data_IF_268279953167
#
_entry.id   IF_268279953167
#
_cell.length_a   1.000
_cell.length_b   1.000
_cell.length_c   1.000
_cell.angle_alpha   90.00
_cell.angle_beta   90.00
_cell.angle_gamma   90.00
#
_symmetry.space_group_name_H-M   'P 1'
#
loop_
_entity.id
_entity.type
_entity.pdbx_description
1 polymer ?
#
# COMPACT_ATOMS: atom_id res chain seq x y z
N UNK A 1 25.33 -20.49 -21.12
CA UNK A 1 24.07 -19.76 -21.28
C UNK A 1 23.14 -20.78 -20.58
N UNK A 2 23.46 -20.77 -18.80
CA UNK A 2 22.20 -21.97 -18.69
C UNK A 2 20.97 -21.25 -18.72
N UNK A 3 20.09 -22.70 -18.90
CA UNK A 3 19.01 -22.93 -19.62
C UNK A 3 18.63 -23.41 -18.48
N UNK A 4 17.81 -22.45 -17.38
CA UNK A 4 16.98 -22.15 -16.36
C UNK A 4 15.95 -22.94 -17.07
N UNK A 5 15.53 -24.25 -16.26
CA UNK A 5 14.51 -24.82 -16.36
C UNK A 5 12.87 -24.07 -16.55
N UNK A 6 11.64 -23.71 -17.45
CA UNK A 6 10.49 -23.23 -17.36
C UNK A 6 10.01 -24.04 -15.87
N UNK A 7 9.41 -22.83 -14.83
CA UNK A 7 8.81 -23.75 -13.75
C UNK A 7 6.79 -23.21 -14.17
N UNK A 8 6.22 -24.30 -14.53
CA UNK A 8 4.58 -24.03 -14.40
C UNK A 8 4.31 -24.19 -13.04
N UNK A 9 2.86 -23.79 -12.91
CA UNK A 9 1.81 -23.88 -11.83
C UNK A 9 0.88 -23.25 -12.55
N UNK A 10 -0.34 -23.80 -11.76
CA UNK A 10 -1.55 -24.07 -11.82
C UNK A 10 -2.03 -22.22 -11.34
N UNK A 11 -1.22 -21.72 -10.46
CA UNK A 11 -1.44 -20.07 -9.93
C UNK A 11 0.27 -19.88 -10.35
N UNK A 12 0.05 -18.60 -10.43
CA UNK A 12 1.40 -17.64 -10.51
C UNK A 12 1.34 -16.31 -9.14
N UNK A 13 1.38 -16.31 -7.88
CA UNK A 13 0.83 -14.75 -7.42
C UNK A 13 2.39 -14.11 -7.45
N UNK A 14 2.43 -12.80 -7.54
CA UNK A 14 2.89 -11.94 -7.87
C UNK A 14 2.58 -10.57 -6.84
N UNK A 15 4.03 -11.03 -5.81
CA UNK A 15 3.30 -9.98 -4.53
C UNK A 15 3.04 -10.95 -3.36
N UNK A 16 4.20 -10.00 -2.26
CA UNK A 16 3.36 -10.81 -0.94
C UNK A 16 3.03 -10.12 0.53
N UNK A 17 2.48 -8.96 0.14
CA UNK A 17 1.66 -8.55 0.93
C UNK A 17 0.15 -9.04 1.52
N UNK A 18 -0.02 -8.93 2.39
CA UNK A 18 -1.61 -9.39 2.65
C UNK A 18 -2.44 -10.05 2.10
N UNK A 19 -2.68 -9.41 0.81
CA UNK A 19 -3.27 -10.00 -0.56
C UNK A 19 -2.34 -11.03 -1.31
N UNK A 20 -1.41 -11.11 -1.30
CA UNK A 20 -0.66 -12.24 -1.85
C UNK A 20 -0.41 -13.81 -0.74
N UNK A 21 0.06 -13.46 -0.03
CA UNK A 21 0.01 -14.14 1.32
C UNK A 21 -1.27 -14.97 1.27
N UNK A 22 -2.44 -14.05 1.59
CA UNK A 22 -3.75 -14.51 1.39
C UNK A 22 -4.07 -15.43 0.15
N UNK A 23 -3.99 -14.86 -0.93
CA UNK A 23 -4.05 -15.57 -2.01
C UNK A 23 -3.48 -17.03 -2.09
N UNK A 24 -2.24 -17.07 -1.61
CA UNK A 24 -1.33 -18.42 -1.60
C UNK A 24 -1.82 -19.43 -1.11
N UNK A 25 -2.22 -18.83 0.74
CA UNK A 25 -2.80 -19.75 1.67
C UNK A 25 -4.29 -20.67 0.99
N UNK A 26 -4.89 -19.66 0.09
CA UNK A 26 -6.13 -20.06 -0.17
C UNK A 26 -5.92 -21.05 -1.67
N UNK A 27 -5.29 -20.82 -2.57
CA UNK A 27 -4.85 -21.62 -3.05
C UNK A 27 -4.14 -22.55 -2.98
N UNK A 28 -3.40 -22.91 -1.87
CA UNK A 28 -2.76 -24.21 -1.49
C UNK A 28 -3.58 -25.26 -1.38
N UNK A 29 -4.13 -24.65 -0.18
CA UNK A 29 -5.42 -25.45 0.28
C UNK A 29 -6.82 -25.50 -0.40
N UNK A 30 -6.21 -25.18 -1.87
CA UNK A 30 -7.53 -25.34 -2.93
C UNK A 30 -6.67 -26.69 -3.69
N UNK A 31 -5.67 -27.18 -3.13
CA UNK A 31 -4.85 -28.05 -3.98
C UNK A 31 -4.13 -27.01 -5.25
N UNK A 32 -4.07 -26.27 -5.37
CA UNK A 32 -3.41 -25.25 -6.99
C UNK A 32 -1.85 -25.32 -7.15
N UNK A 33 -1.22 -25.97 -6.35
CA UNK A 33 0.13 -25.69 -6.11
C UNK A 33 0.87 -24.44 -6.06
N UNK A 34 0.06 -23.82 -5.39
CA UNK A 34 0.58 -21.53 -6.09
C UNK A 34 2.07 -21.66 -6.47
N UNK A 35 2.58 -21.25 -7.13
CA UNK A 35 4.21 -20.29 -7.13
C UNK A 35 4.04 -18.64 -6.36
N UNK A 36 4.43 -18.51 -5.27
CA UNK A 36 4.36 -17.15 -5.09
C UNK A 36 5.94 -16.26 -5.24
N UNK A 37 5.51 -15.27 -6.27
CA UNK A 37 6.98 -14.26 -6.66
C UNK A 37 6.57 -13.51 -6.11
N UNK A 38 7.60 -13.32 -4.73
CA UNK A 38 7.89 -12.01 -4.07
C UNK A 38 9.10 -11.16 -4.05
N UNK A 39 9.28 -9.55 -4.20
CA UNK A 39 10.61 -8.98 -4.22
C UNK A 39 11.29 -8.93 -3.67
N UNK A 40 12.48 -8.06 -3.38
CA UNK A 40 13.36 -7.81 -2.52
C UNK A 40 12.73 -7.51 -1.26
N UNK A 41 11.32 -7.06 -0.54
CA UNK A 41 10.89 -6.46 0.09
C UNK A 41 9.37 -7.72 0.24
N UNK A 42 10.15 -9.11 1.09
CA UNK A 42 8.84 -9.85 1.38
C UNK A 42 8.02 -9.24 2.31
N UNK A 43 6.67 -9.68 2.34
CA UNK A 43 5.99 -8.43 3.34
C UNK A 43 5.33 -7.43 3.14
N UNK A 44 5.77 -6.70 2.07
CA UNK A 44 5.44 -5.45 1.59
C UNK A 44 5.46 -4.77 2.66
N UNK A 45 4.23 -3.42 2.20
CA UNK A 45 4.40 -2.17 3.52
C UNK A 45 4.51 -2.26 5.10
N UNK A 46 3.49 -3.65 5.18
CA UNK A 46 3.46 -3.62 6.52
C UNK A 46 4.61 -3.90 7.30
N UNK A 47 5.94 -4.69 6.52
CA UNK A 47 7.40 -4.44 7.04
C UNK A 47 8.02 -3.24 7.52
N UNK A 48 7.11 -2.09 7.22
CA UNK A 48 7.95 -0.60 7.48
C UNK A 48 7.09 -0.30 8.70
N UNK A 49 6.24 -0.76 8.93
CA UNK A 49 4.50 -0.57 9.94
C UNK A 49 5.31 -1.47 11.71
N UNK A 50 5.41 -0.33 12.67
CA UNK A 50 5.44 -0.53 13.79
C UNK A 50 4.27 -1.34 14.32
N UNK A 51 3.36 -0.55 15.17
CA UNK A 51 2.51 -1.32 15.70
C UNK A 51 1.35 -2.03 14.93
N UNK A 52 0.56 -1.81 14.92
CA UNK A 52 -0.77 -2.54 14.27
C UNK A 52 -2.04 -3.06 15.20
N UNK A 53 -3.03 -2.40 15.29
CA UNK A 53 -3.76 -2.41 16.21
C UNK A 53 -5.65 -2.63 15.62
N UNK A 54 -5.30 -2.90 14.66
CA UNK A 54 -6.63 -2.95 13.20
C UNK A 54 -6.64 -4.02 12.79
N UNK A 55 -5.90 -5.08 12.68
CA UNK A 55 -6.22 -5.95 12.09
C UNK A 55 -6.87 -7.43 12.96
N UNK A 56 -7.96 -7.39 12.29
CA UNK A 56 -8.65 -8.55 13.21
C UNK A 56 -8.60 -9.94 13.79
N UNK A 57 -8.38 -10.26 14.71
CA UNK A 57 -7.91 -11.43 15.42
C UNK A 57 -6.97 -11.60 16.82
N UNK A 58 -6.69 -10.01 17.05
CA UNK A 58 -5.26 -9.89 18.48
C UNK A 58 -6.00 -9.17 19.19
N UNK A 59 -5.94 -9.41 20.29
CA UNK A 59 -6.51 -7.90 21.29
C UNK A 59 -5.92 -7.39 22.00
N UNK A 60 -4.17 -7.74 21.46
CA UNK A 60 -3.15 -6.80 22.00
C UNK A 60 -2.29 -6.03 20.62
N UNK A 61 -1.59 -5.05 20.76
CA UNK A 61 -0.85 -4.14 19.52
C UNK A 61 0.11 -5.75 19.41
N UNK A 62 0.29 -5.97 18.00
CA UNK A 62 1.22 -7.00 17.30
C UNK A 62 2.16 -5.73 16.52
N UNK A 63 3.16 -6.50 15.49
CA UNK A 63 3.95 -5.38 15.32
C UNK A 63 3.95 -6.29 13.42
N UNK A 64 3.97 -5.14 12.89
CA UNK A 64 3.70 -5.25 11.04
C UNK A 64 4.35 -6.15 10.64
N UNK A 65 5.83 -6.59 11.28
CA UNK A 65 6.65 -7.63 10.32
C UNK A 65 6.62 -8.76 10.85
N UNK A 66 6.44 -8.73 12.25
CA UNK A 66 5.86 -10.19 12.85
C UNK A 66 4.50 -10.61 12.20
N UNK A 67 3.54 -9.91 12.07
CA UNK A 67 2.01 -10.17 11.32
C UNK A 67 2.36 -10.85 9.79
N UNK A 68 3.66 -10.11 8.83
CA UNK A 68 3.72 -10.95 7.62
C UNK A 68 4.33 -11.94 7.96
N UNK A 69 5.07 -12.63 9.06
CA UNK A 69 6.10 -13.66 9.02
C UNK A 69 4.93 -14.22 9.32
N UNK A 70 4.20 -14.51 10.30
CA UNK A 70 3.03 -15.70 10.26
C UNK A 70 2.19 -15.53 8.93
N UNK A 71 1.97 -14.67 8.41
CA UNK A 71 1.16 -15.26 7.21
C UNK A 71 2.30 -15.99 5.87
N UNK A 72 3.20 -15.49 5.82
CA UNK A 72 4.45 -15.88 5.73
C UNK A 72 4.78 -17.83 6.03
N UNK A 73 4.39 -17.78 7.22
CA UNK A 73 4.84 -19.36 7.51
C UNK A 73 3.63 -19.55 7.40
N UNK A 74 2.08 -19.22 7.55
CA UNK A 74 1.17 -20.18 7.18
C UNK A 74 0.82 -20.25 5.94
N UNK A 75 1.03 -19.73 4.90
CA UNK A 75 1.53 -19.79 3.40
C UNK A 75 2.24 -21.04 3.35
N UNK A 76 3.41 -20.90 3.85
CA UNK A 76 4.42 -22.35 3.67
C UNK A 76 4.14 -23.44 4.00
N UNK A 77 3.72 -23.53 5.23
CA UNK A 77 2.64 -24.63 5.89
C UNK A 77 1.85 -25.39 5.23
N UNK A 78 0.97 -24.71 4.41
CA UNK A 78 -0.06 -25.23 3.39
C UNK A 78 0.66 -25.82 2.12
N UNK A 79 1.90 -24.98 1.51
CA UNK A 79 2.46 -26.07 0.32
C UNK A 79 2.76 -25.38 -0.48
N UNK A 80 2.26 -23.91 -0.22
CA UNK A 80 2.81 -22.31 -1.44
C UNK A 80 4.45 -22.36 -1.51
N UNK A 81 5.10 -22.81 -2.73
CA UNK A 81 6.40 -22.10 -3.44
C UNK A 81 6.91 -20.85 -3.22
N UNK A 82 7.56 -20.42 -1.76
CA UNK A 82 7.73 -19.05 -2.42
C UNK A 82 9.24 -18.93 -3.21
N UNK A 83 9.26 -18.02 -3.50
CA UNK A 83 10.20 -17.78 -4.53
C UNK A 83 10.81 -16.02 -4.50
N UNK A 84 11.99 -16.01 -4.34
CA UNK A 84 12.64 -14.77 -4.27
C UNK A 84 13.19 -14.26 -6.05
N UNK A 85 12.22 -13.56 -6.50
CA UNK A 85 13.01 -12.93 -7.78
C UNK A 85 12.26 -11.45 -7.97
N UNK A 86 12.55 -10.75 -8.97
CA UNK A 86 11.76 -9.46 -9.45
C UNK A 86 11.21 -9.80 -10.77
N UNK A 87 10.37 -9.85 -10.57
CA UNK A 87 9.80 -10.18 -12.19
C UNK A 87 9.68 -8.98 -12.77
N UNK A 88 10.58 -8.53 -14.20
CA UNK A 88 10.37 -7.96 -14.74
C UNK A 88 9.70 -7.38 -16.67
N UNK A 89 8.88 -8.61 -16.82
CA UNK A 89 8.09 -8.67 -17.85
C UNK A 89 6.74 -10.52 -17.85
N UNK A 90 6.53 -9.42 -17.98
CA UNK A 90 4.51 -10.47 -18.13
C UNK A 90 4.18 -10.50 -19.34
N UNK A 91 3.56 -11.77 -19.90
CA UNK A 91 2.88 -11.79 -21.31
C UNK A 91 1.36 -12.41 -21.12
N UNK A 92 0.66 -11.48 -20.90
CA UNK A 92 -0.91 -12.36 -20.60
C UNK A 92 -1.59 -12.27 -21.94
N UNK A 93 -1.19 -12.26 -22.83
CA UNK A 93 -2.04 -12.08 -24.27
C UNK A 93 -2.37 -13.98 -24.60
N UNK A 94 -1.69 -15.08 -24.38
CA UNK A 94 -2.12 -16.38 -24.37
C UNK A 94 -1.74 -17.34 -22.99
N UNK A 95 -2.06 -18.45 -23.05
CA UNK A 95 -1.90 -19.27 -21.86
C UNK A 95 -1.33 -20.04 -22.43
N UNK A 96 -0.36 -20.93 -21.55
CA UNK A 96 0.15 -20.64 -19.87
C UNK A 96 0.47 -18.70 -20.22
N UNK A 97 0.33 -18.46 -18.99
CA UNK A 97 0.70 -16.93 -18.70
C UNK A 97 2.08 -17.10 -18.09
N UNK A 98 2.61 -15.79 -18.90
CA UNK A 98 4.35 -16.21 -18.98
C UNK A 98 4.63 -14.51 -17.87
N UNK A 99 5.58 -14.95 -17.20
CA UNK A 99 6.42 -14.26 -16.24
C UNK A 99 8.10 -14.22 -16.19
N UNK A 100 8.67 -13.22 -16.30
CA UNK A 100 9.84 -13.49 -16.56
C UNK A 100 10.68 -12.78 -15.58
N UNK A 101 11.70 -13.07 -14.61
CA UNK A 101 12.54 -12.74 -13.60
C UNK A 101 13.62 -12.09 -14.34
N UNK A 102 14.36 -11.11 -13.11
CA UNK A 102 15.82 -10.88 -12.55
C UNK A 102 16.74 -12.19 -13.12
N UNK A 103 16.71 -12.78 -12.38
CA UNK A 103 17.11 -13.94 -12.13
C UNK A 103 17.15 -15.17 -14.08
N UNK A 104 16.33 -14.35 -14.93
CA UNK A 104 16.33 -14.87 -15.93
C UNK A 104 15.29 -16.36 -16.05
N UNK A 105 14.96 -16.81 -14.89
CA UNK A 105 13.75 -17.56 -14.71
C UNK A 105 12.78 -17.14 -15.56
N UNK A 106 11.88 -18.18 -16.10
CA UNK A 106 10.60 -17.93 -16.66
C UNK A 106 10.06 -19.19 -15.60
N UNK A 107 8.67 -18.40 -15.93
CA UNK A 107 7.49 -19.34 -14.67
C UNK A 107 6.47 -18.82 -16.04
N UNK A 108 5.24 -19.73 -15.75
CA UNK A 108 4.19 -19.88 -16.23
C UNK A 108 3.01 -20.80 -15.39
N UNK A 109 1.96 -20.22 -15.79
CA UNK A 109 0.80 -20.73 -15.25
C UNK A 109 -0.80 -20.41 -15.82
N UNK A 110 -1.45 -20.90 -15.52
CA UNK A 110 -3.03 -21.45 -16.12
C UNK A 110 -3.75 -19.88 -15.40
N UNK A 111 -3.30 -19.76 -14.19
CA UNK A 111 -4.04 -18.55 -13.59
C UNK A 111 -2.96 -17.43 -13.23
N UNK A 112 -3.15 -16.00 -12.65
CA UNK A 112 -2.40 -14.89 -12.75
C UNK A 112 -2.72 -14.41 -11.78
N UNK A 113 -2.38 -14.05 -10.61
CA UNK A 113 -3.09 -13.28 -9.28
C UNK A 113 -2.24 -12.14 -9.09
N UNK A 114 -2.15 -10.87 -9.29
CA UNK A 114 -1.79 -9.92 -9.07
C UNK A 114 -1.62 -9.06 -7.52
N UNK A 115 -0.90 -8.94 -6.78
CA UNK A 115 -0.99 -8.45 -5.70
C UNK A 115 0.35 -7.64 -5.20
N UNK A 116 1.06 -7.37 -6.48
CA UNK A 116 1.99 -6.10 -6.33
C UNK A 116 1.94 -4.94 -5.47
N UNK A 117 0.71 -4.51 -5.03
CA UNK A 117 0.39 -3.19 -4.02
C UNK A 117 0.46 -1.65 -4.69
N UNK A 118 0.59 -0.93 -4.03
CA UNK A 118 1.13 0.70 -4.16
C UNK A 118 1.81 1.39 -3.30
N UNK A 119 2.35 1.86 -3.61
CA UNK A 119 3.68 2.71 -2.65
C UNK A 119 3.04 4.10 -2.25
N UNK A 120 2.97 4.59 -1.11
CA UNK A 120 3.02 5.76 -0.69
C UNK A 120 4.01 6.88 -1.38
N UNK A 121 3.58 7.82 -1.95
CA UNK A 121 4.39 9.22 -2.14
C UNK A 121 5.24 9.76 -0.89
N UNK A 122 6.14 9.77 -1.20
CA UNK A 122 6.87 10.82 0.03
C UNK A 122 7.93 11.95 -0.52
N UNK A 123 7.89 12.56 0.49
CA UNK A 123 8.31 14.13 0.04
C UNK A 123 9.65 14.17 -0.42
N UNK A 124 10.42 13.05 -0.04
CA UNK A 124 11.85 12.36 0.15
C UNK A 124 12.95 13.33 0.27
N UNK A 125 12.49 13.54 1.77
CA UNK A 125 13.57 14.46 2.12
C UNK A 125 14.42 13.04 3.43
N UNK A 126 15.84 13.42 3.72
CA UNK A 126 16.16 12.55 4.62
C UNK A 126 16.16 12.19 5.99
N UNK A 127 15.50 13.53 6.79
CA UNK A 127 14.53 13.79 7.55
C UNK A 127 13.40 12.97 7.88
N UNK A 128 12.48 13.35 6.39
CA UNK A 128 11.58 12.25 6.88
C UNK A 128 11.57 10.79 7.13
N UNK A 129 12.64 10.21 6.08
CA UNK A 129 12.86 8.76 5.84
C UNK A 129 13.63 8.44 7.29
N UNK A 130 13.85 9.12 8.32
CA UNK A 130 14.53 9.23 9.28
C UNK A 130 13.66 8.67 10.43
N UNK A 131 12.48 9.50 10.26
CA UNK A 131 11.18 9.72 11.08
C UNK A 131 10.12 8.64 10.63
N UNK A 132 10.45 8.00 9.75
CA UNK A 132 8.99 7.00 9.64
C UNK A 132 8.98 6.19 10.34
N UNK A 133 7.20 6.15 10.58
CA UNK A 133 7.18 4.39 11.82
C UNK A 133 7.63 5.53 13.39
N UNK A 134 7.88 6.47 12.97
CA UNK A 134 8.46 7.22 14.56
C UNK A 134 7.85 9.05 14.92
N UNK A 135 7.06 8.86 14.13
CA UNK A 135 5.99 9.78 14.04
C UNK A 135 5.70 10.60 12.47
N UNK A 136 6.43 9.91 11.33
CA UNK A 136 6.31 9.88 10.28
C UNK A 136 5.53 8.94 9.39
N UNK A 137 4.06 9.53 8.77
CA UNK A 137 3.09 8.14 8.48
C UNK A 137 2.44 8.44 7.30
N UNK A 138 1.94 7.66 6.54
CA UNK A 138 1.85 7.82 5.33
C UNK A 138 0.09 7.27 5.34
N UNK A 139 -0.78 6.86 6.14
CA UNK A 139 -1.79 6.34 6.84
C UNK A 139 -2.62 6.88 7.98
N UNK A 140 -3.30 7.99 8.01
CA UNK A 140 -4.02 8.73 9.20
C UNK A 140 -5.10 7.51 10.06
N UNK A 141 -5.55 6.57 8.96
CA UNK A 141 -6.38 6.12 9.42
C UNK A 141 -5.84 4.90 10.60
N UNK A 142 -4.31 4.35 10.20
CA UNK A 142 -3.38 3.40 10.81
C UNK A 142 -3.07 4.26 12.04
N UNK A 143 -2.38 4.95 11.89
CA UNK A 143 -1.51 5.78 12.77
C UNK A 143 -2.39 6.86 14.26
N UNK A 144 -3.64 7.47 13.46
CA UNK A 144 -3.88 8.72 13.66
C UNK A 144 -4.40 8.34 15.21
N UNK A 145 -4.65 7.19 16.04
CA UNK A 145 -4.94 6.70 17.10
C UNK A 145 -3.68 6.91 17.85
N UNK A 146 -2.41 6.52 17.33
CA UNK A 146 -1.46 7.17 18.41
C UNK A 146 -1.62 8.74 18.66
N UNK A 147 -1.86 9.55 17.99
CA UNK A 147 -1.73 10.73 18.46
C UNK A 147 -2.77 11.38 19.33
N UNK A 148 -3.17 10.73 19.91
CA UNK A 148 -4.74 11.81 20.74
C UNK A 148 -4.03 12.80 21.87
N UNK A 149 -4.85 13.12 21.80
CA UNK A 149 -4.62 14.64 22.59
C UNK A 149 -3.30 15.99 22.32
N UNK A 150 -2.78 15.31 21.16
CA UNK A 150 -1.31 15.70 20.19
C UNK A 150 -1.64 16.84 19.25
N UNK A 151 -0.50 17.23 18.82
CA UNK A 151 -0.46 18.33 17.75
C UNK A 151 0.03 17.56 16.32
N UNK A 152 -0.50 17.82 15.36
CA UNK A 152 -0.08 17.00 13.71
C UNK A 152 -0.18 18.18 13.05
N UNK A 153 0.49 17.59 11.70
CA UNK A 153 0.74 17.52 10.77
C UNK A 153 0.00 17.29 9.47
N UNK A 154 -0.54 17.47 8.47
CA UNK A 154 -0.58 16.68 7.50
C UNK A 154 -0.38 17.45 5.98
N UNK A 155 0.40 16.98 5.33
CA UNK A 155 0.95 17.27 4.40
C UNK A 155 -0.19 17.09 2.48
N UNK A 156 -0.54 17.51 1.98
CA UNK A 156 -1.24 17.10 1.34
C UNK A 156 -2.33 18.31 0.53
N UNK A 157 -3.25 18.22 -0.41
CA UNK A 157 -4.07 19.43 -0.60
C UNK A 157 -5.51 18.44 -1.77
N UNK A 158 -5.54 17.25 -1.92
CA UNK A 158 -6.57 16.44 -2.33
C UNK A 158 -7.40 15.79 -1.57
N UNK A 159 -8.59 15.32 -2.47
CA UNK A 159 -9.64 14.88 -1.30
C UNK A 159 -9.32 13.49 -0.41
N UNK A 160 -7.80 12.64 -0.98
CA UNK A 160 -7.56 12.17 0.62
C UNK A 160 -6.88 13.09 1.70
N UNK A 161 -6.00 14.06 1.38
CA UNK A 161 -5.41 15.10 2.00
C UNK A 161 -6.40 15.65 3.17
N UNK A 162 -7.35 15.92 2.76
CA UNK A 162 -8.38 16.74 3.61
C UNK A 162 -9.55 15.69 4.19
N UNK A 163 -9.65 14.53 3.68
CA UNK A 163 -9.93 13.54 4.29
C UNK A 163 -9.57 13.24 5.33
N UNK A 164 -8.32 12.92 4.99
CA UNK A 164 -7.15 12.43 6.40
C UNK A 164 -7.05 13.67 7.39
N UNK A 165 -6.80 14.65 7.53
CA UNK A 165 -6.93 15.91 8.36
C UNK A 165 -7.99 16.11 9.14
N UNK A 166 -9.18 15.93 8.19
CA UNK A 166 -10.62 15.50 9.26
C UNK A 166 -10.76 14.20 10.14
N UNK A 167 -10.36 13.13 9.43
CA UNK A 167 -10.17 12.00 10.62
C UNK A 167 -9.30 12.26 11.76
N UNK A 168 -8.35 13.05 11.21
CA UNK A 168 -6.95 12.88 12.47
C UNK A 168 -7.80 13.57 13.71
N UNK A 169 -8.88 15.21 13.49
CA UNK A 169 -9.28 15.42 14.46
C UNK A 169 -10.35 15.02 15.33
N UNK A 170 -10.45 13.32 15.35
CA UNK A 170 -11.29 12.33 16.23
C UNK A 170 -10.30 12.28 17.06
N UNK A 171 -9.17 12.46 17.08
CA UNK A 171 -8.09 12.27 18.05
C UNK A 171 -7.01 13.27 18.53
N UNK A 172 -6.85 13.89 17.30
CA UNK A 172 -5.60 15.31 17.74
C UNK A 172 -6.07 16.31 18.20
N UNK A 173 -5.50 16.80 19.72
CA UNK A 173 -5.94 18.28 20.10
C UNK A 173 -5.74 19.08 18.54
N UNK A 174 -4.77 18.94 17.64
CA UNK A 174 -4.85 20.39 16.50
C UNK A 174 -4.16 19.64 15.19
N UNK A 175 -4.99 20.18 13.73
CA UNK A 175 -4.20 19.29 13.12
C UNK A 175 -4.02 20.56 12.04
N UNK A 176 -2.55 20.49 11.25
CA UNK A 176 -2.20 21.62 10.52
C UNK A 176 -2.01 21.14 9.07
N UNK A 177 -3.23 21.56 8.07
CA UNK A 177 -2.92 21.12 6.75
C UNK A 177 -2.04 21.88 6.13
N UNK A 178 -0.75 21.32 5.38
CA UNK A 178 0.50 22.13 5.34
C UNK A 178 0.03 21.68 3.31
N UNK A 179 -0.05 23.01 2.59
CA UNK A 179 -0.45 22.84 1.37
C UNK A 179 0.41 24.15 0.56
N UNK A 180 1.00 23.37 -0.58
CA UNK A 180 2.15 24.04 -1.68
C UNK A 180 1.57 25.55 -2.21
N UNK A 181 0.10 25.28 -2.42
CA UNK A 181 -1.10 26.57 -3.33
C UNK A 181 -1.63 27.11 -2.40
N UNK A 182 -2.32 28.28 -2.37
CA UNK A 182 -3.15 28.51 -1.92
C UNK A 182 -4.63 28.50 -2.47
N UNK A 183 -4.74 27.02 -3.05
CA UNK A 183 -6.07 26.57 -2.86
C UNK A 183 -6.08 25.24 -2.73
N UNK A 184 -7.05 24.45 -2.64
CA UNK A 184 -7.16 22.79 -2.63
C UNK A 184 -7.30 22.40 -3.75
N UNK A 185 -7.24 21.19 -4.02
CA UNK A 185 -7.63 20.40 -5.76
C UNK A 185 -8.53 19.72 -4.79
N UNK A 186 -8.72 19.19 -3.78
CA UNK A 186 -10.57 18.79 -3.06
C UNK A 186 -11.32 19.34 -3.81
N UNK A 187 -12.60 18.25 -3.59
CA UNK A 187 -14.08 18.70 -3.59
C UNK A 187 -14.67 19.87 -2.84
N UNK A 188 -14.77 21.02 -3.67
CA UNK A 188 -15.65 22.07 -2.79
C UNK A 188 -16.40 21.43 -1.34
N UNK A 189 -17.39 20.55 -1.37
CA UNK A 189 -17.86 20.25 -0.69
C UNK A 189 -16.99 19.82 0.99
N UNK A 190 -15.96 19.15 0.53
CA UNK A 190 -14.93 18.70 1.49
C UNK A 190 -14.27 19.73 1.75
N UNK A 191 -13.58 21.05 1.18
CA UNK A 191 -13.17 22.04 1.38
C UNK A 191 -14.30 23.24 2.66
N UNK A 192 -15.09 23.19 2.40
CA UNK A 192 -15.95 23.47 3.35
C UNK A 192 -16.41 22.87 4.43
N UNK A 193 -16.09 21.84 4.78
CA UNK A 193 -16.09 20.73 6.09
C UNK A 193 -15.28 20.89 6.76
N UNK A 194 -13.70 20.71 5.87
CA UNK A 194 -12.37 21.31 6.19
C UNK A 194 -12.28 22.13 7.11
N UNK A 195 -12.68 23.67 6.40
CA UNK A 195 -12.99 25.26 6.85
C UNK A 195 -13.69 25.40 8.08
N UNK A 196 -14.89 24.56 7.89
CA UNK A 196 -15.89 24.88 9.38
C UNK A 196 -15.11 24.11 10.59
N UNK A 197 -13.58 23.17 10.72
CA UNK A 197 -13.09 22.28 11.23
C UNK A 197 -12.99 23.43 12.58
N UNK A 198 -13.16 23.75 13.73
CA UNK A 198 -11.77 24.75 14.44
C UNK A 198 -10.92 24.33 14.85
N UNK A 199 -10.83 22.91 14.64
CA UNK A 199 -9.35 22.04 15.03
C UNK A 199 -8.19 22.32 13.73
N UNK A 200 -8.77 22.11 12.69
CA UNK A 200 -7.88 22.47 11.23
C UNK A 200 -7.71 23.98 11.26
N UNK A 201 -6.18 24.05 11.01
CA UNK A 201 -5.54 25.39 10.47
C UNK A 201 -4.81 25.09 9.30
N UNK A 202 -4.83 25.82 8.13
CA UNK A 202 -4.77 25.41 6.48
C UNK A 202 -3.36 26.70 6.74
N UNK A 203 -1.83 25.83 6.44
CA UNK A 203 -0.49 26.42 6.00
C UNK A 203 -0.43 26.50 4.56
N UNK A 204 -0.53 27.80 3.62
CA UNK A 204 -0.99 27.83 2.51
C UNK A 204 0.68 28.23 2.20
N UNK A 205 0.91 28.11 0.80
CA UNK A 205 1.88 28.02 -0.56
C UNK A 205 3.27 27.68 0.50
N UNK A 206 3.25 26.46 1.43
CA UNK A 206 4.10 25.94 2.07
C UNK A 206 4.56 24.53 2.23
N UNK A 207 5.63 23.96 2.10
CA UNK A 207 6.04 23.19 2.25
C UNK A 207 6.92 22.65 3.59
N UNK A 208 6.75 21.03 4.35
CA UNK A 208 8.18 20.66 4.46
C UNK A 208 9.42 20.68 4.16
N UNK A 209 10.28 21.31 4.78
CA UNK A 209 11.53 21.63 4.78
C UNK A 209 12.40 20.41 5.60
N UNK A 210 12.10 20.30 6.34
CA UNK A 210 12.67 19.02 7.50
C UNK A 210 12.03 18.86 8.41
N UNK A 211 11.83 17.35 8.92
CA UNK A 211 11.65 17.02 9.58
C UNK A 211 12.18 16.68 11.12
N UNK A 212 11.93 17.41 12.34
CA UNK A 212 12.71 17.70 13.52
C UNK A 212 11.98 16.69 14.49
N UNK A 213 13.25 15.70 15.13
CA UNK A 213 12.89 15.00 16.23
C UNK A 213 14.19 14.85 16.86
N UNK A 214 13.66 13.88 18.04
CA UNK A 214 14.82 13.64 19.19
C UNK A 214 15.27 11.98 18.19
N UNK A 215 16.80 11.52 19.20
CA UNK A 215 17.06 9.99 18.49
C UNK A 215 16.82 9.40 19.25
N UNK A 216 16.41 10.06 20.63
CA UNK A 216 16.92 8.82 22.11
C UNK A 216 15.40 9.25 22.37
N UNK A 217 14.31 8.96 23.08
CA UNK A 217 13.23 8.06 22.09
C UNK A 217 13.42 8.78 20.53
N UNK A 218 13.18 7.79 20.07
CA UNK A 218 13.18 8.37 18.10
C UNK A 218 11.32 9.14 18.44
N UNK A 219 11.44 10.32 18.35
CA UNK A 219 10.30 10.79 17.93
C UNK A 219 10.45 12.74 17.19
N UNK A 220 9.28 12.55 16.15
CA UNK A 220 8.86 13.85 15.85
C UNK A 220 8.64 14.35 16.91
N UNK A 221 9.11 15.84 16.68
CA UNK A 221 8.53 17.27 17.69
C UNK A 221 8.45 18.71 17.40
N UNK A 222 8.81 18.62 15.69
CA UNK A 222 8.42 19.73 15.07
C UNK A 222 8.73 19.49 13.97
N UNK A 223 8.44 20.61 12.89
CA UNK A 223 8.92 20.50 11.23
C UNK A 223 9.27 21.80 10.88
N UNK A 224 10.26 21.63 10.00
CA UNK A 224 10.74 23.80 9.20
C UNK A 224 9.91 23.52 8.32
N UNK A 225 8.77 24.66 8.42
CA UNK A 225 7.85 24.94 7.20
C UNK A 225 8.53 26.13 6.32
N UNK A 226 8.86 25.77 5.12
CA UNK A 226 9.42 27.11 4.07
C UNK A 226 8.10 27.21 3.29
N UNK A 227 7.58 28.69 3.46
CA UNK A 227 6.79 29.52 2.70
C UNK A 227 7.65 29.39 0.83
N UNK A 228 6.80 29.73 0.38
CA UNK A 228 7.05 28.76 -1.31
C UNK A 228 7.14 30.27 -1.46
N UNK A 229 6.68 31.10 -1.32
CA UNK A 229 6.48 32.59 -2.21
C UNK A 229 7.85 33.69 -1.19
N UNK A 230 7.92 33.78 -0.11
CA UNK A 230 9.07 34.77 0.44
C UNK A 230 10.25 33.95 0.66
N UNK A 231 10.35 32.59 0.72
CA UNK A 231 11.42 31.72 1.38
C UNK A 231 11.53 31.70 2.87
N UNK A 232 10.74 32.48 3.60
CA UNK A 232 11.07 32.32 4.95
C UNK A 232 10.42 30.69 5.41
N UNK A 233 11.67 30.23 6.30
CA UNK A 233 11.89 29.43 7.08
C UNK A 233 11.42 29.38 8.41
N UNK A 234 10.07 28.68 9.10
CA UNK A 234 9.67 29.21 10.57
C UNK A 234 9.31 27.10 11.28
N UNK A 235 9.16 27.48 12.16
CA UNK A 235 9.04 25.95 13.32
C UNK A 235 8.02 25.93 13.46
N UNK A 236 7.77 24.61 12.96
CA UNK A 236 5.94 24.45 13.47
C UNK A 236 5.80 23.46 14.93
N UNK A 237 5.88 23.29 15.88
CA UNK A 237 5.64 22.83 16.82
C UNK A 237 4.61 21.02 16.25
N UNK A 238 4.93 20.36 16.56
CA UNK A 238 4.27 19.05 16.29
C UNK A 238 4.49 17.46 16.82
N UNK A 239 3.86 16.66 16.95
CA UNK A 239 4.28 15.86 17.53
C UNK A 239 4.19 14.66 16.13
N UNK A 240 3.13 14.76 15.43
CA UNK A 240 3.44 14.05 13.85
C UNK A 240 3.04 14.38 12.54
N UNK A 241 3.60 13.69 11.75
CA UNK A 241 3.48 14.16 10.53
C UNK A 241 3.13 13.06 9.18
N UNK A 242 1.79 13.68 9.10
CA UNK A 242 1.02 12.61 7.73
C UNK A 242 1.34 13.19 6.41
N UNK A 243 1.61 12.13 5.49
CA UNK A 243 2.18 12.93 4.33
C UNK A 243 0.69 11.89 3.28
N UNK A 244 -0.25 12.79 2.81
CA UNK A 244 -1.27 12.50 2.15
C UNK A 244 -1.18 13.35 0.50
N UNK A 245 0.35 12.54 -0.34
CA UNK A 245 -0.07 12.94 -1.74
C UNK A 245 -0.22 12.40 -2.45
N UNK A 246 -0.62 10.83 -1.85
CA UNK A 246 -0.89 10.09 -2.91
C UNK A 246 -0.24 8.86 -3.16
N UNK A 247 -0.79 7.81 -3.86
CA UNK A 247 0.23 6.58 -3.61
C UNK A 247 0.48 6.47 -5.18
N UNK A 248 1.30 5.43 -5.99
CA UNK A 248 1.70 4.38 -7.09
C UNK A 248 1.44 3.45 -7.40
N UNK A 249 0.25 3.13 -7.07
CA UNK A 249 0.41 1.16 -8.14
C UNK A 249 1.44 0.70 -8.79
N UNK A 250 1.95 -0.56 -7.99
CA UNK A 250 2.77 -0.94 -8.70
C UNK A 250 2.15 -2.09 -10.27
N UNK A 251 1.65 -1.14 -10.92
CA UNK A 251 1.38 -1.91 -12.02
C UNK A 251 1.74 -1.54 -13.39
N UNK A 252 3.13 -0.88 -13.66
CA UNK A 252 4.21 -0.96 -14.60
C UNK A 252 4.02 -2.00 -15.45
N UNK A 253 4.53 -3.39 -14.92
CA UNK A 253 4.52 -4.55 -15.69
C UNK A 253 3.45 -5.06 -16.86
N UNK A 254 1.95 -4.33 -16.32
CA UNK A 254 0.94 -4.43 -16.68
C UNK A 254 -0.29 -3.58 -18.00
N UNK A 255 1.16 -2.56 -18.31
CA UNK A 255 0.52 -0.79 -19.06
C UNK A 255 0.32 -2.45 -19.94
N UNK A 256 -0.76 -1.63 -21.03
CA UNK A 256 -1.02 -1.75 -22.09
C UNK A 256 -1.19 -3.38 -22.38
N UNK A 257 -1.61 -3.92 -21.22
CA UNK A 257 -1.90 -5.49 -21.36
C UNK A 257 -3.51 -5.71 -20.57
N UNK A 258 -3.45 -4.46 -19.47
CA UNK A 258 -4.87 -4.96 -18.26
C UNK A 258 -5.04 -3.13 -18.48
N UNK A 259 -6.74 -3.34 -18.03
CA UNK A 259 -7.59 -2.24 -17.63
C UNK A 259 -6.53 -1.49 -16.94
N UNK A 260 -6.39 -0.23 -17.14
CA UNK A 260 -6.30 0.70 -16.00
C UNK A 260 -7.03 2.09 -15.40
N UNK A 261 -7.47 2.52 -14.28
CA UNK A 261 -7.84 3.84 -13.89
C UNK A 261 -6.83 4.71 -14.67
N UNK A 262 -7.64 6.14 -14.69
CA UNK A 262 -6.61 7.48 -14.60
C UNK A 262 -5.50 7.33 -13.58
N UNK A 263 -5.60 7.11 -12.40
CA UNK A 263 -4.21 6.88 -11.43
C UNK A 263 -3.52 5.71 -11.37
N UNK A 264 -3.64 4.67 -12.80
CA UNK A 264 -3.05 3.79 -12.99
C UNK A 264 -3.46 2.58 -11.99
N UNK A 265 -4.58 2.63 -11.42
CA UNK A 265 -4.47 1.12 -10.68
C UNK A 265 -5.48 -0.05 -11.56
N UNK A 266 -5.41 -1.10 -11.28
CA UNK A 266 -5.77 -1.83 -12.17
C UNK A 266 -7.40 -2.44 -11.37
N UNK A 267 -8.43 -2.17 -13.02
CA UNK A 267 -9.79 -2.25 -12.85
C UNK A 267 -9.94 -3.67 -13.03
N UNK A 268 -10.88 -4.25 -12.16
CA UNK A 268 -11.66 -5.19 -11.96
C UNK A 268 -12.86 -5.30 -12.00
N UNK A 269 -13.83 -5.88 -12.34
CA UNK A 269 -15.56 -6.69 -12.62
C UNK A 269 -15.79 -6.10 -10.88
N UNK A 270 -16.99 -5.17 -11.39
CA UNK A 270 -17.67 -5.47 -9.71
C UNK A 270 -17.64 -6.22 -8.71
N UNK A 271 -17.60 -6.48 -7.46
CA UNK A 271 -17.85 -7.31 -6.32
C UNK A 271 -16.59 -8.57 -6.75
N UNK A 272 -15.64 -8.18 -7.85
CA UNK A 272 -14.60 -9.40 -7.92
C UNK A 272 -13.57 -9.04 -8.11
N UNK A 273 -12.51 -10.01 -8.31
CA UNK A 273 -11.02 -9.36 -8.10
C UNK A 273 -10.42 -9.88 -9.86
N UNK A 274 -11.36 -10.31 -10.75
CA UNK A 274 -11.15 -10.64 -12.08
C UNK A 274 -11.12 -9.36 -13.24
N UNK A 275 -9.78 -9.34 -13.64
CA UNK A 275 -9.40 -8.06 -14.54
C UNK A 275 -10.41 -8.54 -15.75
N UNK A 276 -10.14 -7.93 -16.85
CA UNK A 276 -10.38 -7.47 -18.65
C UNK A 276 -10.04 -9.12 -19.32
N UNK A 277 -9.28 -9.45 -18.77
CA UNK A 277 -7.92 -11.29 -18.96
C UNK A 277 -8.59 -11.84 -18.15
N UNK A 278 -9.25 -13.00 -18.66
CA UNK A 278 -9.83 -14.13 -17.76
C UNK A 278 -8.71 -15.09 -17.37
N UNK A 279 -8.75 -15.07 -16.58
CA UNK A 279 -8.11 -16.23 -15.24
C UNK A 279 -7.11 -15.06 -15.07
N UNK A 280 -6.90 -13.80 -15.06
CA UNK A 280 -5.99 -12.96 -14.34
C UNK A 280 -6.67 -12.13 -13.35
N UNK A 281 -6.53 -11.98 -11.84
CA UNK A 281 -7.16 -11.44 -10.88
C UNK A 281 -6.06 -10.45 -10.24
N UNK A 282 -6.90 -9.11 -9.88
CA UNK A 282 -5.86 -8.11 -9.41
C UNK A 282 -6.83 -8.25 -7.47
N UNK A 283 -5.73 -8.16 -6.73
CA UNK A 283 -5.76 -7.94 -5.67
C UNK A 283 -5.13 -7.50 -4.56
N UNK A 284 -6.06 -6.75 -3.53
CA UNK A 284 -5.29 -5.54 -2.62
C UNK A 284 -5.11 -3.96 -3.10
N UNK A 285 -4.19 -3.33 -2.53
CA UNK A 285 -3.33 -2.05 -2.85
C UNK A 285 -3.34 -1.62 -4.71
N UNK A 286 -2.86 -2.59 -5.41
CA UNK A 286 -2.76 -2.36 -6.68
C UNK A 286 -3.99 -2.35 -7.61
N UNK A 287 -5.57 -2.28 -7.03
CA UNK A 287 -6.72 -2.40 -7.31
C UNK A 287 -7.52 -1.48 -5.94
N UNK A 288 -7.08 -1.64 -5.31
CA UNK A 288 -7.84 -0.64 -4.29
C UNK A 288 -7.21 0.68 -3.99
N UNK A 289 -8.06 1.65 -4.13
CA UNK A 289 -7.25 2.72 -4.35
C UNK A 289 -8.03 3.71 -2.99
N UNK A 290 -8.88 3.03 -2.17
CA UNK A 290 -9.82 3.78 -1.73
C UNK A 290 -9.84 3.49 -0.16
N UNK A 291 -9.80 2.29 0.65
CA UNK A 291 -9.51 1.52 1.35
C UNK A 291 -7.62 1.02 2.07
N UNK A 292 -7.14 0.46 1.51
CA UNK A 292 -5.66 0.52 1.56
C UNK A 292 -5.31 -0.06 2.52
N UNK A 293 -6.02 -1.50 3.39
CA UNK A 293 -6.30 -1.81 4.88
C UNK A 293 -5.48 -3.06 4.73
N UNK A 294 -4.59 -3.55 5.57
CA UNK A 294 -4.19 -5.05 5.30
C UNK A 294 -5.78 -5.93 5.24
N UNK A 295 -6.25 -5.62 6.10
CA UNK A 295 -7.20 -6.71 6.06
C UNK A 295 -8.56 -6.64 4.71
N UNK A 296 -8.69 -5.80 4.25
CA UNK A 296 -9.23 -5.72 2.95
C UNK A 296 -8.36 -6.31 2.13
N UNK A 297 -7.06 -5.77 1.95
CA UNK A 297 -6.14 -6.71 0.55
C UNK A 297 -5.93 -8.05 1.26
N UNK A 298 -6.10 -8.69 2.66
CA UNK A 298 -6.32 -9.86 2.51
C UNK A 298 -7.34 -10.67 2.19
N UNK A 299 -8.74 -9.62 2.45
CA UNK A 299 -10.07 -10.30 2.01
C UNK A 299 -10.03 -10.38 0.17
N UNK A 300 -9.52 -9.60 -0.61
CA UNK A 300 -9.36 -9.62 -1.76
C UNK A 300 -8.35 -10.85 -2.27
N UNK A 301 -7.40 -10.69 -1.31
CA UNK A 301 -6.62 -12.11 -1.56
C UNK A 301 -7.27 -14.06 -1.81
N UNK A 302 -7.53 -13.66 -0.58
CA UNK A 302 -8.90 -14.94 -0.54
C UNK A 302 -10.32 -14.61 -1.76
N UNK A 303 -10.61 -13.88 -2.25
CA UNK A 303 -11.49 -13.80 -3.21
C UNK A 303 -10.81 -14.35 -4.35
N UNK A 304 -9.40 -13.30 -5.13
CA UNK A 304 -8.72 -13.70 -5.90
C UNK A 304 -8.95 -15.56 -6.58
N UNK A 305 -8.02 -15.39 -4.96
CA UNK A 305 -7.83 -17.12 -5.25
C UNK A 305 -8.85 -18.40 -5.54
N UNK A 306 -10.22 -17.95 -4.86
CA UNK A 306 -11.48 -18.54 -4.99
C UNK A 306 -11.91 -18.32 -6.46
N UNK A 307 -11.79 -17.17 -6.92
CA UNK A 307 -11.98 -16.69 -8.68
C UNK A 307 -10.91 -17.76 -9.49
N UNK A 308 -9.84 -17.86 -9.34
CA UNK A 308 -8.76 -18.48 -9.81
C UNK A 308 -9.28 -19.96 -9.52
N UNK A 309 -9.50 -20.47 -8.85
CA UNK A 309 -9.78 -22.43 -8.21
C UNK A 309 -10.73 -22.22 -9.12
N UNK A 310 -12.00 -21.60 -9.26
CA UNK A 310 -12.90 -21.92 -10.34
C UNK A 310 -12.48 -21.74 -11.61
N UNK A 311 -11.95 -20.83 -11.87
CA UNK A 311 -11.26 -20.54 -13.00
C UNK A 311 -10.82 -21.91 -13.91
N UNK A 312 -9.53 -22.43 -12.87
CA UNK A 312 -8.67 -23.59 -12.93
C UNK A 312 -9.52 -24.76 -13.37
N UNK A 313 -10.21 -24.89 -13.09
CA UNK A 313 -11.31 -25.60 -12.53
C UNK A 313 -12.07 -26.39 -13.96
N UNK A 314 -12.37 -24.85 -14.42
CA UNK A 314 -13.34 -25.40 -15.69
C UNK A 314 -12.61 -25.42 -17.29
N UNK A 315 -11.36 -25.93 -16.63
CA UNK A 315 -10.48 -25.46 -18.14
C UNK A 315 -9.77 -27.02 -18.35
N UNK A 316 -9.53 -27.80 -16.92
CA UNK A 316 -9.07 -29.17 -16.41
C UNK A 316 -10.35 -30.18 -16.51
#
# INVERSE_FOLDING_TARGET
MNNKSTKHTKVLILGSGPAGYTAAIYAARAMLKPILVHGSQPGGQLTTTTDVENYPGYSKVIQGPWLMDEMKGQAEAVGTEMIQDHINKVDLSKKPFKAIGDSGQVYTADSFIISTGAQARWLNLKSEQEFRGFGVSACATCDGFFFKEKEVAVVGGGNAAVEEAMFLTKFASKVYLIHRRNELRAEKMLQEKLKANKKIEIIWDSAVDEVVGTIEPKVVNALKIKNLKTNNITNLKVDGLFIAIGHDPATALFKNQLDMDKEGYLVTKPDSTATNIPGVFAAGDVKDKIFRQAVTAAGMGCMSALEAEKFVSKYN
#
